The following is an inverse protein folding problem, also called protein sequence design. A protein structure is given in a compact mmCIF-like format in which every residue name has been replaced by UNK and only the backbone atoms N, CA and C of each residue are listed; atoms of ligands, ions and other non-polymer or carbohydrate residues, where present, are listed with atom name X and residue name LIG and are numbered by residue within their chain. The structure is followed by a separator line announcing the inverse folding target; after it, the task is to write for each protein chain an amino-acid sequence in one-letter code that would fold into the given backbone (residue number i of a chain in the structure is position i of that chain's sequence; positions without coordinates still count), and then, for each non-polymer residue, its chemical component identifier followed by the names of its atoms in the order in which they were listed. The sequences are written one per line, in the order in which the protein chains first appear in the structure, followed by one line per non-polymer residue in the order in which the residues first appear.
data_IF_240605275822
#
_entry.id   IF_240605275822
#
_cell.length_a   1.000
_cell.length_b   1.000
_cell.length_c   1.000
_cell.angle_alpha   90.00
_cell.angle_beta   90.00
_cell.angle_gamma   90.00
#
_symmetry.space_group_name_H-M   'P 1'
#
loop_
_entity.id
_entity.type
_entity.pdbx_description
1 polymer ?
#
# COMPACT_ATOMS: atom_id res chain seq x y z
N UNK A 1 47.21 1.74 36.25
CA UNK A 1 47.29 1.40 35.05
C UNK A 1 46.39 1.49 34.21
N UNK A 2 46.38 2.58 32.81
CA UNK A 2 45.86 3.23 32.14
C UNK A 2 45.29 2.68 30.80
N UNK A 3 44.33 2.64 30.36
CA UNK A 3 43.35 2.62 29.32
C UNK A 3 43.89 1.52 28.00
N UNK A 4 42.90 1.13 27.18
CA UNK A 4 42.75 0.90 25.68
C UNK A 4 41.78 -0.14 25.70
N UNK A 5 40.75 -0.39 25.29
CA UNK A 5 40.31 0.61 23.82
C UNK A 5 38.56 0.37 23.41
N UNK A 6 37.57 1.31 23.34
CA UNK A 6 36.33 0.77 22.67
C UNK A 6 37.08 1.09 20.87
N UNK A 7 36.58 -0.05 20.35
CA UNK A 7 36.17 0.30 18.70
C UNK A 7 36.36 -1.46 18.45
N UNK A 8 34.84 -1.31 18.26
CA UNK A 8 34.01 -2.83 17.18
C UNK A 8 33.10 -2.06 16.74
N UNK A 9 32.99 -0.86 16.02
CA UNK A 9 32.32 -0.15 15.09
C UNK A 9 32.32 -0.38 13.69
N UNK A 10 32.47 -2.48 13.29
CA UNK A 10 32.24 -2.76 11.96
C UNK A 10 31.20 -2.21 11.35
N UNK A 11 30.85 -1.89 10.19
CA UNK A 11 29.83 -1.94 9.01
C UNK A 11 29.28 -3.12 9.37
N UNK A 12 27.84 -3.17 9.74
CA UNK A 12 26.73 -4.00 9.20
C UNK A 12 26.39 -4.83 8.08
N UNK A 13 27.62 -5.15 7.08
CA UNK A 13 27.76 -5.08 6.07
C UNK A 13 27.27 -6.76 5.87
N UNK A 14 26.11 -7.56 6.08
CA UNK A 14 26.08 -9.02 5.70
C UNK A 14 24.89 -9.43 6.67
N UNK A 15 23.77 -8.58 7.38
CA UNK A 15 22.73 -9.01 7.43
C UNK A 15 21.71 -8.83 6.20
N UNK A 16 21.21 -10.00 5.52
CA UNK A 16 20.37 -10.00 4.81
C UNK A 16 19.38 -10.65 5.51
N UNK A 17 18.31 -9.21 4.77
CA UNK A 17 17.15 -9.11 5.67
C UNK A 17 16.37 -10.46 5.70
N UNK A 18 15.69 -11.14 6.43
CA UNK A 18 14.95 -12.08 6.93
C UNK A 18 13.73 -12.30 5.35
N UNK A 19 13.54 -12.98 4.41
CA UNK A 19 12.42 -12.96 3.16
C UNK A 19 11.15 -12.76 3.42
N UNK A 20 11.02 -12.49 4.92
CA UNK A 20 9.64 -12.33 5.45
C UNK A 20 9.54 -11.08 5.08
N UNK A 21 9.96 -10.31 4.15
CA UNK A 21 9.46 -9.05 4.50
C UNK A 21 8.41 -9.18 2.53
N UNK A 22 6.83 -9.11 2.82
CA UNK A 22 6.20 -9.06 1.93
C UNK A 22 5.97 -7.12 1.45
N UNK A 23 6.93 -6.94 1.53
CA UNK A 23 7.00 -5.59 0.61
C UNK A 23 7.76 -6.05 -0.80
N UNK A 24 7.80 -6.87 -1.14
CA UNK A 24 7.39 -7.29 -2.96
C UNK A 24 5.94 -6.50 -2.88
N UNK A 25 6.06 -5.47 -3.67
CA UNK A 25 5.35 -4.37 -3.86
C UNK A 25 4.56 -5.17 -5.49
N UNK A 26 3.72 -5.84 -5.11
CA UNK A 26 3.24 -6.48 -6.16
C UNK A 26 3.91 -5.69 -7.79
N UNK A 27 4.34 -6.21 -8.65
CA UNK A 27 3.82 -5.27 -10.38
C UNK A 27 2.78 -4.93 -10.53
N UNK A 28 1.81 -4.12 -10.46
CA UNK A 28 0.81 -3.63 -10.35
C UNK A 28 1.01 -4.32 -12.53
N UNK A 29 0.55 -5.05 -12.83
CA UNK A 29 0.32 -5.05 -13.99
C UNK A 29 -0.05 -3.88 -14.73
N UNK A 30 0.58 -3.38 -16.21
CA UNK A 30 0.72 -2.28 -16.47
C UNK A 30 -0.40 -2.11 -17.05
N UNK A 31 -1.54 -1.64 -16.98
CA UNK A 31 -2.58 -1.72 -17.77
C UNK A 31 -2.27 -1.05 -18.84
N UNK A 32 -2.28 -1.56 -20.37
CA UNK A 32 -2.05 -1.19 -21.77
C UNK A 32 -2.98 -0.23 -21.84
N UNK A 33 -2.38 1.00 -22.48
CA UNK A 33 -2.54 2.50 -22.65
C UNK A 33 -3.85 2.19 -23.54
N UNK A 34 -5.15 3.29 -23.18
CA UNK A 34 -5.49 3.74 -24.49
C UNK A 34 -5.02 4.34 -25.44
N UNK A 35 -4.80 3.96 -26.63
CA UNK A 35 -4.29 4.52 -27.51
C UNK A 35 -5.16 4.83 -28.66
N UNK A 36 -6.73 4.46 -28.39
CA UNK A 36 -7.68 5.01 -29.44
C UNK A 36 -8.35 5.68 -29.24
N UNK A 37 -9.22 6.83 -30.24
CA UNK A 37 -10.11 7.79 -30.19
C UNK A 37 -11.42 8.10 -30.41
N UNK A 38 -12.16 8.14 -29.36
CA UNK A 38 -13.79 8.07 -29.65
C UNK A 38 -14.30 10.10 -29.78
N UNK A 39 -14.77 10.57 -30.78
CA UNK A 39 -14.91 11.54 -30.92
C UNK A 39 -16.77 11.58 -30.58
N UNK A 40 -17.46 12.43 -29.93
CA UNK A 40 -18.89 12.73 -29.86
C UNK A 40 -19.00 14.00 -29.95
N UNK A 41 -19.92 14.04 -31.17
CA UNK A 41 -20.34 15.37 -31.35
C UNK A 41 -21.69 15.34 -31.24
N UNK A 42 -21.90 16.68 -29.92
CA UNK A 42 -22.95 16.48 -28.61
C UNK A 42 -23.09 18.39 -29.11
N UNK A 43 -24.65 18.62 -28.74
CA UNK A 43 -25.12 20.09 -27.87
C UNK A 43 -24.48 20.63 -27.16
N UNK A 44 -24.47 21.98 -26.61
CA UNK A 44 -24.02 22.41 -25.67
C UNK A 44 -24.94 21.73 -24.48
N UNK A 45 -26.30 21.60 -24.26
CA UNK A 45 -26.53 21.34 -23.43
C UNK A 45 -26.37 19.55 -23.13
N UNK A 46 -26.24 18.96 -24.12
CA UNK A 46 -25.80 17.16 -23.57
C UNK A 46 -24.52 17.38 -23.02
N UNK A 47 -23.61 18.70 -23.74
CA UNK A 47 -22.42 18.21 -22.92
C UNK A 47 -22.18 18.73 -21.63
N UNK A 48 -23.28 19.96 -20.89
CA UNK A 48 -23.38 20.04 -19.90
C UNK A 48 -24.29 19.25 -18.71
N UNK A 49 -24.46 18.42 -19.40
CA UNK A 49 -25.67 17.11 -18.79
C UNK A 49 -24.38 16.31 -18.50
N UNK A 50 -23.40 15.95 -19.47
CA UNK A 50 -22.53 14.95 -19.33
C UNK A 50 -21.89 15.51 -18.19
N UNK A 51 -21.21 16.64 -18.23
CA UNK A 51 -20.13 17.03 -17.13
C UNK A 51 -20.86 16.78 -15.81
N UNK A 52 -22.17 17.30 -15.73
CA UNK A 52 -22.33 17.28 -14.04
C UNK A 52 -23.03 15.91 -13.82
N UNK A 53 -23.45 15.01 -14.61
CA UNK A 53 -23.14 13.67 -14.49
C UNK A 53 -21.99 13.01 -14.04
N UNK A 54 -21.10 13.42 -14.26
CA UNK A 54 -19.57 12.98 -14.54
C UNK A 54 -18.75 13.66 -12.75
N UNK A 55 -19.17 14.70 -12.70
CA UNK A 55 -18.85 15.37 -11.48
C UNK A 55 -19.86 14.69 -10.43
N UNK A 56 -21.17 14.44 -10.57
CA UNK A 56 -21.67 13.84 -9.20
C UNK A 56 -21.80 12.50 -8.86
N UNK A 57 -20.86 12.07 -9.71
CA UNK A 57 -20.17 10.47 -9.87
C UNK A 57 -18.82 10.08 -9.07
N UNK A 58 -18.19 11.79 -9.15
CA UNK A 58 -16.83 12.13 -8.63
C UNK A 58 -15.76 11.51 -9.84
N UNK A 59 -15.99 11.27 -11.20
CA UNK A 59 -15.19 10.76 -12.05
C UNK A 59 -14.96 11.26 -13.84
N UNK A 60 -14.18 11.69 -13.80
CA UNK A 60 -13.63 11.65 -15.42
C UNK A 60 -14.63 11.42 -16.16
N UNK A 61 -15.19 12.17 -16.93
CA UNK A 61 -16.43 12.03 -18.15
C UNK A 61 -16.27 10.53 -19.42
N UNK A 62 -14.83 10.46 -19.56
CA UNK A 62 -14.45 9.25 -20.09
C UNK A 62 -14.54 8.15 -19.41
N UNK A 63 -14.44 7.80 -17.83
CA UNK A 63 -14.85 6.84 -17.08
C UNK A 63 -16.12 6.50 -17.36
N UNK A 64 -17.19 7.48 -16.77
CA UNK A 64 -18.39 7.33 -16.92
C UNK A 64 -18.95 6.71 -18.23
N UNK A 65 -18.34 6.86 -19.28
CA UNK A 65 -18.84 6.33 -20.66
C UNK A 65 -18.58 5.39 -20.86
N UNK A 66 -16.93 4.52 -20.46
CA UNK A 66 -16.43 3.28 -20.06
C UNK A 66 -17.42 2.62 -19.19
N UNK A 67 -18.04 3.45 -17.96
CA UNK A 67 -18.70 1.93 -17.23
C UNK A 67 -20.17 1.87 -17.81
N UNK A 68 -20.55 2.92 -18.85
CA UNK A 68 -22.13 3.00 -19.19
C UNK A 68 -22.11 1.93 -20.63
N UNK A 69 -20.65 1.27 -20.83
CA UNK A 69 -20.36 0.65 -21.95
C UNK A 69 -20.06 -0.88 -21.31
N UNK A 70 -20.24 -0.57 -20.03
CA UNK A 70 -19.87 -2.17 -19.03
C UNK A 70 -18.31 -2.58 -19.69
N UNK A 71 -17.32 -1.99 -20.13
CA UNK A 71 -16.44 -1.94 -20.26
C UNK A 71 -15.31 -1.98 -19.21
N UNK A 72 -15.99 -1.72 -17.83
CA UNK A 72 -15.15 -1.55 -16.71
C UNK A 72 -15.71 -1.77 -15.72
N UNK A 73 -16.04 -2.68 -14.83
CA UNK A 73 -15.83 -2.93 -13.56
C UNK A 73 -16.22 -1.36 -12.66
N UNK A 74 -17.53 -1.07 -12.61
CA UNK A 74 -16.99 0.08 -11.61
C UNK A 74 -16.43 -0.36 -10.27
N UNK A 75 -14.99 0.29 -10.28
CA UNK A 75 -14.73 0.07 -8.88
C UNK A 75 -14.44 1.23 -8.35
N UNK A 76 -16.06 1.21 -7.61
CA UNK A 76 -16.66 1.62 -6.44
C UNK A 76 -15.58 1.83 -5.54
N UNK A 77 -14.61 2.68 -5.30
CA UNK A 77 -13.79 2.73 -4.30
C UNK A 77 -14.65 2.96 -3.10
N UNK A 78 -14.92 2.56 -2.42
CA UNK A 78 -15.53 3.12 -1.14
C UNK A 78 -14.81 3.91 -0.79
N UNK A 79 -15.31 5.61 -0.96
CA UNK A 79 -14.69 6.31 -0.33
C UNK A 79 -13.31 6.39 0.86
N UNK A 80 -11.76 6.38 0.64
CA UNK A 80 -11.40 6.09 1.49
C UNK A 80 -11.58 6.42 2.93
N UNK A 81 -12.25 6.03 4.29
CA UNK A 81 -12.69 6.91 5.58
C UNK A 81 -11.26 8.08 5.65
N UNK A 82 -11.92 8.76 5.61
CA UNK A 82 -11.60 10.63 6.31
C UNK A 82 -10.79 10.28 7.66
N UNK A 83 -9.95 9.50 7.69
CA UNK A 83 -9.14 9.44 8.98
C UNK A 83 -7.90 10.25 8.97
N UNK A 84 -7.80 10.77 10.02
CA UNK A 84 -6.30 11.81 10.17
C UNK A 84 -5.64 10.63 9.93
N UNK A 85 -4.47 11.30 8.94
CA UNK A 85 -3.34 10.25 8.97
C UNK A 85 -2.50 10.89 10.00
N UNK A 86 -2.12 11.03 10.96
CA UNK A 86 -1.49 11.68 12.41
C UNK A 86 -1.97 10.46 12.85
N UNK A 87 -3.12 10.10 13.18
CA UNK A 87 -3.84 9.09 14.26
C UNK A 87 -3.83 7.62 13.15
N UNK A 88 -3.23 7.36 12.21
CA UNK A 88 -3.24 6.54 11.41
C UNK A 88 -1.84 5.58 11.78
N UNK A 89 -0.85 6.81 11.37
CA UNK A 89 0.67 6.54 11.51
C UNK A 89 0.90 6.63 13.49
N UNK A 90 -0.30 6.52 14.64
CA UNK A 90 0.15 7.07 15.68
C UNK A 90 -0.40 5.10 15.91
N UNK A 91 -1.49 4.56 15.47
CA UNK A 91 -1.92 2.93 15.65
C UNK A 91 -0.47 2.21 14.84
N UNK A 92 0.14 2.52 13.55
CA UNK A 92 1.00 2.18 12.83
C UNK A 92 2.28 1.76 13.94
N UNK A 93 2.38 3.03 14.68
CA UNK A 93 3.55 2.65 15.43
C UNK A 93 3.21 1.60 16.76
N UNK A 94 2.24 1.89 17.59
CA UNK A 94 1.58 0.77 18.12
C UNK A 94 2.05 -0.36 18.13
N UNK A 95 1.28 -0.91 16.61
CA UNK A 95 1.34 -1.92 16.52
C UNK A 95 2.78 -2.33 15.87
N UNK A 96 3.35 -1.67 15.28
CA UNK A 96 4.93 -1.65 15.28
C UNK A 96 5.68 -2.18 16.66
N UNK A 97 5.20 -1.55 17.18
CA UNK A 97 5.52 -1.68 19.10
C UNK A 97 5.97 -3.20 19.25
N UNK A 98 4.05 -3.27 19.39
CA UNK A 98 3.49 -4.93 19.42
C UNK A 98 4.12 -5.73 19.08
N UNK A 99 4.44 -6.08 17.88
CA UNK A 99 5.12 -7.10 16.96
C UNK A 99 6.61 -7.32 17.37
N UNK A 100 7.03 -6.15 17.89
CA UNK A 100 8.98 -6.09 18.05
C UNK A 100 9.08 -6.80 19.71
N UNK A 101 7.64 -6.70 20.25
CA UNK A 101 7.69 -7.69 21.71
C UNK A 101 7.35 -8.80 21.63
N UNK A 102 6.38 -9.32 20.86
CA UNK A 102 5.83 -10.91 20.29
C UNK A 102 7.12 -11.39 19.34
N UNK A 103 7.86 -10.29 18.62
CA UNK A 103 9.26 -11.50 18.20
C UNK A 103 9.88 -11.50 19.03
N UNK A 104 10.33 -10.46 20.37
CA UNK A 104 10.87 -10.98 21.39
C UNK A 104 10.95 -11.90 22.04
N UNK A 105 9.22 -11.97 22.31
CA UNK A 105 8.80 -13.59 23.30
C UNK A 105 9.29 -14.50 22.25
N UNK A 106 9.00 -14.39 21.43
CA UNK A 106 8.35 -15.90 20.07
C UNK A 106 10.37 -16.51 20.23
N UNK A 107 11.25 -15.43 20.16
CA UNK A 107 12.79 -15.95 19.99
C UNK A 107 12.94 -16.44 21.37
N UNK A 108 12.48 -15.68 22.44
CA UNK A 108 13.22 -15.94 24.04
C UNK A 108 12.35 -17.15 24.04
N UNK A 109 11.17 -17.64 23.24
CA UNK A 109 10.84 -19.25 24.17
C UNK A 109 11.43 -20.45 22.78
N UNK A 110 12.07 -20.15 21.97
CA UNK A 110 13.02 -21.01 21.02
C UNK A 110 14.04 -20.80 21.79
N UNK A 111 14.94 -19.58 21.79
CA UNK A 111 16.00 -20.27 22.43
C UNK A 111 16.04 -21.01 24.15
N UNK A 112 14.80 -20.97 24.65
CA UNK A 112 14.56 -21.31 25.98
C UNK A 112 13.93 -22.59 25.82
N UNK A 113 13.89 -23.20 24.45
CA UNK A 113 12.71 -24.46 24.38
C UNK A 113 13.68 -25.40 24.31
N UNK A 114 14.08 -26.47 25.29
CA UNK A 114 15.41 -28.09 25.61
C UNK A 114 14.19 -28.47 23.79
N UNK A 115 15.68 -28.54 23.03
CA UNK A 115 15.75 -29.08 21.72
C UNK A 115 14.88 -30.62 22.52
N UNK A 116 14.46 -30.97 22.15
CA UNK A 116 13.22 -32.43 22.37
C UNK A 116 14.27 -33.10 21.20
N UNK A 117 15.22 -33.63 21.12
CA UNK A 117 16.24 -34.72 20.77
C UNK A 117 15.90 -36.35 21.33
N UNK A 118 14.50 -36.42 20.03
CA UNK A 118 14.29 -38.04 20.31
C UNK A 118 13.58 -38.29 19.16
#
# INVERSE_FOLDING_TARGET
MSYAGASDTGPCEGRQASPSNPTGAGKTRAKEPLTETFVFRCTATEKAQLRAKAEAAGLPAATLLREALGLTEARRRKPVPRVDPALVLAVGRIGGNLNQIARWLNRAMQVGAPTSTA
#
